data_IF_619471332735
#
_entry.id   IF_619471332735
#
_cell.length_a   1.000
_cell.length_b   1.000
_cell.length_c   1.000
_cell.angle_alpha   90.00
_cell.angle_beta   90.00
_cell.angle_gamma   90.00
#
_symmetry.space_group_name_H-M   'P 1'
#
loop_
_entity.id
_entity.type
_entity.pdbx_description
1 polymer ?
#
# COMPACT_ATOMS: atom_id res chain seq x y z
N UNK A 1 -39.68 -40.33 -6.04
CA UNK A 1 -40.67 -39.83 -7.42
C UNK A 1 -39.93 -39.11 -8.24
N UNK A 2 -39.94 -39.62 -9.47
CA UNK A 2 -39.41 -38.85 -10.28
C UNK A 2 -40.36 -37.80 -11.06
N UNK A 3 -39.45 -36.47 -11.62
CA UNK A 3 -40.23 -35.72 -12.51
C UNK A 3 -39.00 -35.04 -13.58
N UNK A 4 -38.11 -35.87 -14.94
CA UNK A 4 -37.62 -35.43 -15.69
C UNK A 4 -38.58 -34.51 -16.80
N UNK A 5 -38.21 -33.49 -17.32
CA UNK A 5 -38.58 -32.66 -18.57
C UNK A 5 -37.84 -32.45 -19.55
N UNK A 6 -37.65 -33.27 -20.57
CA UNK A 6 -36.83 -32.94 -21.78
C UNK A 6 -37.72 -31.76 -22.42
N UNK A 7 -37.36 -30.88 -23.18
CA UNK A 7 -37.58 -30.30 -24.38
C UNK A 7 -36.74 -29.76 -25.25
N UNK A 8 -37.12 -30.03 -26.51
CA UNK A 8 -36.49 -30.45 -27.86
C UNK A 8 -36.13 -29.29 -28.13
N UNK A 9 -34.61 -29.48 -29.37
CA UNK A 9 -34.60 -28.60 -30.34
C UNK A 9 -35.09 -28.28 -31.85
N UNK A 10 -35.29 -26.86 -32.53
CA UNK A 10 -35.52 -26.21 -33.08
C UNK A 10 -34.53 -25.53 -33.89
N UNK A 11 -34.53 -26.24 -35.38
CA UNK A 11 -33.24 -25.79 -36.70
C UNK A 11 -33.92 -24.71 -37.48
N UNK A 12 -33.00 -23.82 -38.15
CA UNK A 12 -32.76 -24.02 -39.73
C UNK A 12 -33.27 -22.07 -39.53
N UNK A 13 -32.57 -21.02 -40.47
CA UNK A 13 -33.17 -20.13 -41.01
C UNK A 13 -31.97 -19.49 -42.02
N UNK A 14 -31.35 -20.14 -42.90
CA UNK A 14 -30.27 -19.66 -44.14
C UNK A 14 -30.79 -18.52 -44.82
N UNK A 15 -30.06 -17.59 -45.25
CA UNK A 15 -30.22 -16.46 -46.45
C UNK A 15 -28.93 -15.53 -46.61
N UNK A 16 -28.00 -16.04 -47.22
CA UNK A 16 -27.71 -15.46 -48.88
C UNK A 16 -27.18 -14.01 -48.75
N UNK A 17 -25.86 -13.69 -49.09
CA UNK A 17 -25.53 -12.91 -50.06
C UNK A 17 -25.95 -11.64 -50.51
N UNK A 18 -24.97 -10.14 -50.76
CA UNK A 18 -24.70 -9.64 -51.55
C UNK A 18 -22.98 -8.73 -51.15
N UNK A 19 -22.56 -9.52 -52.61
CA UNK A 19 -21.20 -9.33 -52.94
C UNK A 19 -21.40 -7.30 -53.76
N UNK A 20 -20.49 -6.55 -53.35
CA UNK A 20 -20.24 -5.21 -53.88
C UNK A 20 -18.76 -5.18 -53.95
N UNK A 21 -18.16 -5.20 -54.93
CA UNK A 21 -17.18 -5.02 -55.40
C UNK A 21 -16.33 -3.25 -55.85
N UNK A 22 -15.28 -2.91 -55.58
CA UNK A 22 -14.14 -2.48 -56.19
C UNK A 22 -14.77 -0.72 -55.76
N UNK A 23 -13.04 -0.16 -55.44
CA UNK A 23 -12.98 1.27 -55.83
C UNK A 23 -11.04 1.62 -55.44
N UNK A 24 -10.38 0.93 -56.58
CA UNK A 24 -9.00 1.43 -56.59
C UNK A 24 -8.82 2.74 -56.56
N UNK A 25 -8.44 3.45 -55.59
CA UNK A 25 -7.52 4.54 -56.27
C UNK A 25 -5.92 5.03 -55.46
N UNK A 26 -4.70 4.68 -55.76
CA UNK A 26 -3.58 4.65 -55.01
C UNK A 26 -3.67 6.50 -55.74
N UNK A 27 -2.19 6.62 -54.37
CA UNK A 27 -1.66 7.83 -54.44
C UNK A 27 -1.07 8.43 -52.98
N UNK A 28 0.32 8.18 -52.79
CA UNK A 28 0.86 9.07 -51.96
C UNK A 28 1.16 8.91 -50.43
N UNK A 29 2.41 8.76 -50.46
CA UNK A 29 3.38 8.68 -49.31
C UNK A 29 2.93 9.71 -48.25
N UNK A 30 3.50 9.25 -47.11
CA UNK A 30 4.60 9.75 -46.21
C UNK A 30 3.81 10.06 -44.70
N UNK A 31 3.81 9.65 -43.54
CA UNK A 31 3.91 10.15 -42.27
C UNK A 31 2.99 9.41 -41.36
N UNK A 32 3.38 8.22 -41.01
CA UNK A 32 2.70 7.29 -39.89
C UNK A 32 3.13 7.83 -38.50
N UNK A 33 2.46 8.92 -37.89
CA UNK A 33 2.18 9.64 -36.37
C UNK A 33 1.79 8.67 -35.90
N UNK A 34 2.03 7.82 -35.07
CA UNK A 34 1.06 6.73 -34.30
C UNK A 34 -0.26 7.53 -33.90
N UNK A 35 -1.49 7.78 -33.95
CA UNK A 35 -2.43 7.57 -33.31
C UNK A 35 -2.80 7.63 -31.67
N UNK A 36 -2.03 8.45 -31.04
CA UNK A 36 -2.74 7.87 -29.62
C UNK A 36 -4.18 8.44 -29.63
N UNK A 37 -4.59 7.70 -28.91
CA UNK A 37 -5.98 7.87 -28.57
C UNK A 37 -6.22 9.30 -27.92
N UNK A 38 -6.56 10.71 -29.15
CA UNK A 38 -7.61 11.70 -28.78
C UNK A 38 -8.83 11.25 -28.22
N UNK A 39 -9.13 11.23 -26.99
CA UNK A 39 -10.32 11.29 -26.17
C UNK A 39 -10.50 10.96 -24.92
N UNK A 40 -9.61 11.00 -23.69
CA UNK A 40 -9.77 11.07 -22.64
C UNK A 40 -8.86 11.79 -21.69
N UNK A 41 -9.50 12.82 -21.00
CA UNK A 41 -8.66 13.95 -20.30
C UNK A 41 -8.00 13.00 -19.46
N UNK A 42 -7.19 14.00 -18.60
CA UNK A 42 -5.77 13.06 -17.53
C UNK A 42 -6.75 12.78 -16.69
N UNK A 43 -5.95 11.92 -15.84
CA UNK A 43 -6.90 10.91 -14.62
C UNK A 43 -7.09 12.10 -13.92
N UNK A 44 -6.19 13.42 -13.46
CA UNK A 44 -6.28 14.61 -13.12
C UNK A 44 -7.76 15.41 -13.08
N UNK A 45 -7.64 15.65 -14.27
CA UNK A 45 -8.77 16.48 -14.98
C UNK A 45 -10.11 15.51 -14.49
N UNK A 46 -10.01 14.05 -15.01
CA UNK A 46 -11.45 13.42 -14.75
C UNK A 46 -12.04 13.59 -13.07
N UNK A 47 -10.66 13.44 -11.90
CA UNK A 47 -10.67 13.43 -10.91
C UNK A 47 -11.54 14.52 -10.12
N UNK A 48 -10.85 15.84 -10.63
CA UNK A 48 -11.35 17.30 -10.44
C UNK A 48 -12.63 17.46 -11.17
N UNK A 49 -13.32 17.14 -11.98
CA UNK A 49 -14.54 17.02 -12.55
C UNK A 49 -15.67 15.61 -11.84
N UNK A 50 -14.87 15.51 -10.94
CA UNK A 50 -15.83 14.06 -10.53
C UNK A 50 -16.15 14.88 -9.05
N UNK A 51 -15.00 15.62 -8.39
CA UNK A 51 -14.57 16.01 -7.33
C UNK A 51 -14.50 14.92 -6.04
N UNK A 52 -13.89 13.76 -6.97
CA UNK A 52 -14.35 12.44 -5.59
C UNK A 52 -13.24 11.59 -5.93
N UNK A 53 -12.52 11.27 -5.20
CA UNK A 53 -11.16 10.12 -5.40
C UNK A 53 -11.53 8.98 -4.89
N UNK A 54 -11.16 7.81 -5.10
CA UNK A 54 -11.73 6.52 -4.60
C UNK A 54 -10.43 5.64 -4.06
N UNK A 55 -10.20 5.49 -2.72
CA UNK A 55 -8.67 5.21 -2.54
C UNK A 55 -8.98 3.75 -1.93
N UNK A 56 -7.65 3.03 -1.97
CA UNK A 56 -7.47 1.45 -0.76
C UNK A 56 -6.89 1.79 0.21
N UNK A 57 -7.48 1.27 1.10
CA UNK A 57 -6.63 0.97 2.50
C UNK A 57 -6.69 -0.15 2.72
N UNK A 58 -6.30 -0.38 3.92
CA UNK A 58 -5.74 -2.14 4.52
C UNK A 58 -6.49 -1.95 6.02
N UNK A 59 -7.11 -0.99 6.54
CA UNK A 59 -7.28 -0.85 7.70
C UNK A 59 -6.50 -0.66 9.15
N UNK A 60 -4.89 -0.93 8.45
CA UNK A 60 -3.97 -0.76 9.66
C UNK A 60 -4.07 1.05 10.14
N UNK A 61 -4.39 1.10 11.45
CA UNK A 61 -4.36 2.01 12.32
C UNK A 61 -2.95 2.18 12.58
N UNK A 62 -1.88 3.48 12.95
CA UNK A 62 -3.38 4.71 12.22
C UNK A 62 -2.57 4.94 11.37
N UNK A 63 -2.22 4.13 10.52
CA UNK A 63 -2.33 4.67 8.93
C UNK A 63 -3.39 5.20 8.03
N UNK A 64 -4.42 4.24 8.01
CA UNK A 64 -5.64 4.63 7.53
C UNK A 64 -6.54 3.31 7.83
N UNK A 65 -8.03 3.68 8.58
CA UNK A 65 -8.96 3.03 8.66
C UNK A 65 -10.35 3.29 8.38
N UNK A 66 -11.53 2.64 8.81
CA UNK A 66 -12.84 3.36 8.71
C UNK A 66 -12.98 2.78 10.07
N UNK A 67 -13.26 4.06 10.43
CA UNK A 67 -13.51 4.53 12.36
C UNK A 67 -15.29 4.02 12.43
N UNK A 68 -15.81 4.06 13.83
CA UNK A 68 -16.98 3.20 14.06
C UNK A 68 -18.38 3.92 13.46
N UNK A 69 -17.95 5.37 12.96
CA UNK A 69 -19.31 6.03 12.15
C UNK A 69 -18.85 5.86 10.84
N UNK A 70 -18.05 4.97 10.34
CA UNK A 70 -18.28 4.48 8.75
C UNK A 70 -17.15 5.80 7.98
N UNK A 71 -16.78 6.73 8.75
CA UNK A 71 -15.40 7.33 8.13
C UNK A 71 -14.65 6.86 8.27
N UNK A 72 -13.50 7.55 7.23
CA UNK A 72 -12.30 7.32 6.65
C UNK A 72 -10.97 8.29 7.24
N UNK A 73 -10.07 7.51 8.09
CA UNK A 73 -9.50 8.35 8.89
C UNK A 73 -8.14 8.05 9.43
N UNK A 74 -7.29 8.29 9.51
CA UNK A 74 -5.71 8.24 9.95
C UNK A 74 -4.89 8.97 9.51
N UNK A 75 -3.56 9.10 9.85
CA UNK A 75 -2.28 10.03 9.19
C UNK A 75 -1.93 10.20 7.52
N UNK A 76 -2.39 9.16 6.81
CA UNK A 76 -2.45 9.15 5.81
C UNK A 76 -3.62 9.33 4.90
N UNK A 77 -4.62 9.13 5.40
CA UNK A 77 -6.28 10.22 5.22
C UNK A 77 -6.06 11.73 5.41
N UNK A 78 -5.70 11.81 6.55
CA UNK A 78 -5.60 13.26 6.48
C UNK A 78 -4.66 14.16 5.81
N UNK A 79 -3.47 13.77 5.36
CA UNK A 79 -2.53 14.25 4.36
C UNK A 79 -3.64 13.97 2.97
N UNK A 80 -4.02 13.31 2.92
CA UNK A 80 -4.97 13.28 1.61
C UNK A 80 -5.83 14.02 1.40
N UNK A 81 -6.69 14.21 2.47
CA UNK A 81 -7.64 15.31 2.60
C UNK A 81 -7.10 16.75 2.37
N UNK A 82 -5.92 16.94 2.80
CA UNK A 82 -5.40 18.32 2.50
C UNK A 82 -4.99 18.16 1.17
N UNK A 83 -3.87 17.35 0.46
CA UNK A 83 -3.46 17.36 -0.76
C UNK A 83 -4.25 17.30 -1.48
N UNK A 84 -5.43 16.27 -1.83
CA UNK A 84 -6.78 16.12 -2.84
C UNK A 84 -7.33 17.21 -2.14
N UNK A 85 -7.93 17.99 -1.32
CA UNK A 85 -8.18 19.19 -1.78
C UNK A 85 -7.83 20.46 -1.84
N UNK A 86 -6.65 20.93 -1.72
CA UNK A 86 -6.14 21.48 -2.80
C UNK A 86 -5.75 21.52 -4.27
N UNK A 87 -5.96 19.85 -4.52
CA UNK A 87 -6.00 19.50 -6.06
C UNK A 87 -7.75 19.91 -6.88
N UNK A 88 -8.40 20.38 -5.88
CA UNK A 88 -10.07 20.55 -6.06
C UNK A 88 -10.81 18.99 -6.36
N UNK A 89 -10.11 18.03 -5.65
CA UNK A 89 -11.01 16.85 -5.80
C UNK A 89 -11.35 16.88 -3.53
N UNK A 90 -12.53 17.39 -3.58
CA UNK A 90 -12.96 17.54 -2.00
C UNK A 90 -13.56 15.97 -1.10
N UNK A 91 -13.79 15.02 -1.97
CA UNK A 91 -14.54 14.00 -1.62
C UNK A 91 -13.50 12.55 -1.67
N UNK A 92 -13.03 12.36 -0.72
CA UNK A 92 -12.14 10.43 -0.44
C UNK A 92 -12.89 9.77 -0.24
N UNK A 93 -13.50 8.30 -1.30
CA UNK A 93 -14.18 7.12 -0.83
C UNK A 93 -13.12 5.97 -0.79
N UNK A 94 -13.35 5.28 0.00
CA UNK A 94 -12.25 4.19 0.59
C UNK A 94 -12.71 3.06 0.32
N UNK A 95 -11.96 2.00 -0.25
CA UNK A 95 -12.15 0.67 -0.06
C UNK A 95 -11.36 -0.14 0.74
N UNK A 96 -11.50 -0.68 1.69
CA UNK A 96 -10.93 -1.40 2.60
C UNK A 96 -10.61 -2.62 1.81
N UNK A 97 -9.48 -3.64 1.94
CA UNK A 97 -9.31 -4.12 1.07
C UNK A 97 -8.00 -5.18 1.57
N UNK A 98 -7.41 -6.50 1.65
CA UNK A 98 -6.29 -7.20 2.12
C UNK A 98 -4.87 -6.98 1.36
N UNK A 99 -4.39 -6.71 2.01
CA UNK A 99 -3.13 -5.90 1.77
C UNK A 99 -2.55 -6.48 0.34
N UNK A 100 -2.33 -7.60 -0.26
CA UNK A 100 -2.08 -7.75 -1.23
C UNK A 100 -2.86 -8.38 -2.31
N UNK A 101 -4.20 -7.09 -2.23
CA UNK A 101 -4.92 -6.78 -3.24
C UNK A 101 -4.83 -5.41 -3.17
N UNK A 102 -3.82 -4.70 -2.68
CA UNK A 102 -3.69 -3.13 -2.94
C UNK A 102 -3.03 -3.09 -4.39
N UNK A 103 -2.10 -3.08 -4.76
CA UNK A 103 -1.19 -3.22 -5.84
C UNK A 103 -2.19 -3.38 -7.10
N UNK A 104 -2.54 -4.55 -7.10
CA UNK A 104 -3.30 -5.41 -7.94
C UNK A 104 -4.90 -5.21 -8.12
N UNK A 105 -5.31 -4.48 -7.23
CA UNK A 105 -6.65 -3.88 -7.64
C UNK A 105 -6.87 -2.58 -8.14
N UNK A 106 -5.56 -1.98 -7.72
CA UNK A 106 -4.97 -0.52 -8.50
C UNK A 106 -4.66 -0.42 -9.94
N UNK A 107 -4.07 -1.23 -10.36
CA UNK A 107 -3.50 -1.80 -11.97
C UNK A 107 -5.03 -2.43 -12.49
N UNK A 108 -5.81 -2.78 -12.15
CA UNK A 108 -6.50 -3.05 -12.36
C UNK A 108 -7.88 -1.86 -12.92
N UNK A 109 -7.49 -0.63 -12.11
CA UNK A 109 -8.76 0.33 -12.57
C UNK A 109 -9.66 0.26 -10.99
N UNK A 110 -9.78 -0.45 -10.09
CA UNK A 110 -11.16 -0.52 -8.75
C UNK A 110 -11.31 0.95 -8.15
N UNK A 111 -9.88 1.15 -7.84
CA UNK A 111 -9.43 2.57 -7.39
C UNK A 111 -8.56 3.48 -7.71
N UNK A 112 -8.38 4.93 -7.38
CA UNK A 112 -7.49 5.60 -8.10
C UNK A 112 -5.81 5.72 -7.53
N UNK A 113 -6.07 5.43 -6.66
CA UNK A 113 -4.69 5.49 -5.28
C UNK A 113 -4.90 4.24 -4.32
N UNK A 114 -3.82 4.62 -3.44
CA UNK A 114 -3.46 3.74 -2.64
C UNK A 114 -2.69 4.15 -1.26
N UNK A 115 -3.46 4.43 -0.02
CA UNK A 115 -3.45 5.27 1.12
C UNK A 115 -3.14 3.95 2.41
N UNK A 116 -2.15 3.62 2.71
CA UNK A 116 -1.75 2.73 3.16
C UNK A 116 -0.56 2.89 3.78
N UNK A 117 0.55 4.05 3.68
CA UNK A 117 1.61 4.24 4.04
C UNK A 117 2.74 3.48 3.53
N UNK A 118 2.67 2.46 2.36
CA UNK A 118 2.93 1.52 1.89
C UNK A 118 4.55 2.02 1.59
N UNK A 119 5.14 0.91 2.22
CA UNK A 119 6.73 1.08 1.92
C UNK A 119 7.24 1.12 0.49
N UNK A 120 8.21 2.15 0.20
CA UNK A 120 8.64 1.96 -1.55
C UNK A 120 9.73 1.15 -1.45
N UNK A 121 9.92 -0.02 -2.28
CA UNK A 121 10.36 -1.12 -2.05
C UNK A 121 11.26 -1.44 -3.96
N UNK A 122 12.18 -1.66 -4.29
CA UNK A 122 12.15 -2.00 -5.68
C UNK A 122 11.44 -2.46 -6.40
N UNK A 123 10.67 -4.05 -5.83
CA UNK A 123 9.77 -5.00 -6.31
C UNK A 123 8.32 -4.16 -6.33
N UNK A 124 7.83 -3.34 -5.33
CA UNK A 124 6.76 -2.40 -5.37
C UNK A 124 7.05 -1.36 -7.02
N UNK A 125 7.97 -0.90 -6.65
CA UNK A 125 7.93 0.27 -7.81
C UNK A 125 8.05 -0.57 -9.58
N UNK A 126 8.04 -1.92 -9.60
CA UNK A 126 8.22 -2.56 -10.91
C UNK A 126 6.81 -2.84 -10.78
N UNK A 127 5.84 -2.64 -10.24
CA UNK A 127 4.29 -3.22 -10.44
C UNK A 127 3.44 -1.62 -9.89
N UNK A 128 3.60 -0.52 -9.53
CA UNK A 128 2.99 0.37 -9.40
C UNK A 128 3.86 1.86 -9.63
N UNK A 129 3.28 3.11 -9.56
CA UNK A 129 4.19 4.31 -9.16
C UNK A 129 4.33 4.92 -8.01
N UNK A 130 5.09 5.27 -7.20
CA UNK A 130 4.97 5.73 -5.69
C UNK A 130 5.02 7.16 -6.19
N UNK A 131 4.50 7.94 -4.59
CA UNK A 131 4.49 9.03 -4.82
C UNK A 131 5.91 9.31 -3.86
N UNK A 132 6.21 10.61 -3.36
CA UNK A 132 6.89 10.76 -2.72
C UNK A 132 7.43 10.38 -1.16
N UNK A 133 8.11 10.45 -0.42
CA UNK A 133 8.18 9.46 0.95
C UNK A 133 7.22 11.00 1.82
N UNK A 134 6.27 10.37 2.26
CA UNK A 134 5.15 11.06 2.89
C UNK A 134 5.49 10.59 4.97
N UNK A 135 5.89 9.48 4.88
CA UNK A 135 6.21 8.88 6.49
C UNK A 135 7.22 7.85 6.50
N UNK A 136 7.94 8.23 7.20
CA UNK A 136 9.05 7.44 7.97
C UNK A 136 8.67 6.91 9.13
N UNK A 137 9.18 5.10 9.44
CA UNK A 137 8.90 4.16 10.24
C UNK A 137 9.89 3.39 10.35
N UNK A 138 10.05 2.57 11.80
CA UNK A 138 10.84 1.73 12.28
C UNK A 138 9.62 0.27 12.32
N UNK A 139 10.54 -0.84 12.52
CA UNK A 139 9.91 -2.32 13.08
C UNK A 139 9.89 -2.08 14.30
N UNK A 140 8.98 -2.64 15.27
CA UNK A 140 9.02 -3.61 16.54
C UNK A 140 8.13 -4.85 16.31
N UNK A 141 8.53 -5.27 17.50
CA UNK A 141 7.95 -6.68 17.63
C UNK A 141 6.37 -6.48 18.86
N UNK A 142 5.31 -6.82 18.83
CA UNK A 142 4.37 -7.23 19.87
C UNK A 142 4.73 -8.54 20.03
N UNK A 143 4.57 -8.39 21.69
CA UNK A 143 4.80 -9.72 22.42
C UNK A 143 4.07 -10.20 23.36
N UNK A 144 3.89 -11.27 24.29
CA UNK A 144 3.24 -11.61 25.72
C UNK A 144 4.06 -10.55 26.79
N UNK A 145 2.68 -9.69 27.55
CA UNK A 145 3.66 -8.77 28.56
C UNK A 145 4.33 -9.60 29.62
N UNK A 146 5.48 -8.62 29.48
CA UNK A 146 6.60 -8.66 30.46
C UNK A 146 7.74 -9.39 29.62
N UNK A 147 7.60 -9.84 28.12
CA UNK A 147 8.35 -10.34 27.20
C UNK A 147 8.94 -11.64 27.70
N UNK A 148 8.37 -12.65 28.01
CA UNK A 148 8.86 -13.70 28.54
C UNK A 148 10.17 -14.24 27.67
N UNK A 149 9.91 -14.25 26.93
CA UNK A 149 11.46 -14.69 25.72
C UNK A 149 12.32 -13.69 25.40
N UNK A 150 12.41 -12.80 25.90
CA UNK A 150 13.45 -11.59 25.83
C UNK A 150 13.64 -11.23 24.75
N UNK A 151 12.59 -11.31 23.36
CA UNK A 151 13.07 -10.73 22.40
C UNK A 151 12.90 -9.33 22.41
N UNK A 152 14.05 -8.85 20.95
CA UNK A 152 14.19 -7.44 20.76
C UNK A 152 14.17 -6.60 19.69
N UNK A 153 14.29 -7.91 18.35
CA UNK A 153 14.08 -8.04 17.09
C UNK A 153 13.55 -8.70 16.44
N UNK A 154 13.69 -8.98 15.33
CA UNK A 154 13.94 -9.85 14.55
C UNK A 154 15.23 -10.74 14.26
N UNK A 155 16.12 -10.04 14.50
CA UNK A 155 17.39 -10.91 14.61
C UNK A 155 17.26 -12.37 15.91
N UNK A 156 16.99 -11.49 17.01
CA UNK A 156 16.51 -12.33 18.75
C UNK A 156 15.40 -13.60 18.59
N UNK A 157 14.47 -13.40 17.13
CA UNK A 157 14.11 -14.35 16.67
C UNK A 157 14.23 -15.43 16.32
N UNK A 158 15.31 -15.16 14.80
CA UNK A 158 15.92 -15.93 13.88
C UNK A 158 16.99 -16.67 14.72
N UNK A 159 17.41 -16.14 15.93
CA UNK A 159 18.31 -16.80 16.46
C UNK A 159 17.90 -18.21 17.81
N UNK A 160 16.61 -17.97 17.80
CA UNK A 160 15.82 -19.14 18.37
C UNK A 160 15.96 -20.62 17.76
N UNK A 161 16.20 -20.29 16.64
CA UNK A 161 16.24 -21.67 15.55
C UNK A 161 15.28 -22.45 15.52
N UNK A 162 14.56 -21.94 15.84
CA UNK A 162 12.78 -22.26 15.51
C UNK A 162 11.48 -22.81 16.67
N UNK A 163 12.54 -21.96 18.14
CA UNK A 163 11.64 -22.19 19.18
C UNK A 163 10.57 -21.11 19.35
N UNK A 164 10.62 -20.11 18.85
CA UNK A 164 9.61 -19.11 18.90
C UNK A 164 8.95 -19.02 17.67
N UNK A 165 7.50 -18.55 17.67
CA UNK A 165 6.89 -18.76 16.82
C UNK A 165 6.20 -17.07 16.25
N UNK A 166 6.86 -16.86 14.82
CA UNK A 166 6.50 -15.29 14.63
C UNK A 166 5.49 -15.30 13.48
N UNK A 167 4.65 -14.18 14.14
CA UNK A 167 3.47 -13.52 13.24
C UNK A 167 4.14 -12.89 12.00
N UNK A 168 3.68 -13.08 10.88
CA UNK A 168 4.05 -11.81 9.85
C UNK A 168 2.51 -11.63 9.23
N UNK A 169 2.74 -10.34 8.70
CA UNK A 169 1.77 -10.24 7.46
C UNK A 169 1.91 -10.21 6.35
N UNK A 170 1.41 -11.33 5.21
CA UNK A 170 1.20 -11.72 4.04
C UNK A 170 2.13 -10.23 3.28
N UNK A 171 3.21 -10.65 2.92
CA UNK A 171 3.60 -9.13 1.78
C UNK A 171 3.78 -7.93 2.44
N UNK A 172 3.97 -7.81 4.49
CA UNK A 172 4.57 -6.33 4.90
C UNK A 172 6.15 -6.53 4.36
N UNK A 173 6.72 -5.57 4.47
CA UNK A 173 7.98 -5.46 4.64
C UNK A 173 9.26 -6.35 5.60
N UNK A 174 7.84 -6.61 6.59
CA UNK A 174 8.71 -7.52 7.96
C UNK A 174 9.23 -8.82 7.67
N UNK A 175 8.13 -9.55 6.65
CA UNK A 175 7.90 -10.86 5.94
C UNK A 175 9.10 -11.11 4.93
N UNK A 176 9.08 -9.78 3.95
CA UNK A 176 10.15 -9.49 3.01
C UNK A 176 12.08 -9.37 4.08
N UNK A 177 11.90 -8.66 4.88
CA UNK A 177 13.38 -8.92 6.04
C UNK A 177 13.27 -10.24 6.43
N UNK A 178 12.73 -11.08 6.98
CA UNK A 178 12.56 -12.18 7.22
C UNK A 178 13.28 -13.38 6.32
N UNK A 179 12.90 -12.83 4.65
CA UNK A 179 13.28 -13.76 3.86
C UNK A 179 14.63 -13.30 3.41
N UNK A 180 15.05 -12.16 3.58
CA UNK A 180 16.84 -11.52 3.18
C UNK A 180 17.50 -11.81 4.17
N UNK A 181 16.83 -12.13 5.64
CA UNK A 181 18.01 -12.49 6.29
C UNK A 181 17.78 -13.93 6.30
N UNK A 182 17.67 -15.00 5.56
CA UNK A 182 17.70 -16.19 4.89
C UNK A 182 16.38 -17.13 5.36
N UNK A 183 15.53 -16.95 5.64
CA UNK A 183 14.46 -16.77 6.07
C UNK A 183 14.29 -17.78 7.56
N UNK A 184 12.95 -18.07 8.13
CA UNK A 184 12.05 -18.65 9.17
C UNK A 184 11.43 -19.44 9.26
N UNK A 185 11.28 -20.62 9.79
CA UNK A 185 10.85 -21.97 9.55
C UNK A 185 9.38 -22.29 10.22
N UNK A 186 9.68 -21.40 11.27
CA UNK A 186 8.40 -21.06 12.38
C UNK A 186 7.28 -20.14 12.18
N UNK A 187 6.80 -19.75 11.59
CA UNK A 187 5.96 -18.47 10.76
C UNK A 187 4.50 -18.92 10.90
N UNK A 188 3.36 -17.95 11.45
CA UNK A 188 2.08 -17.87 11.57
C UNK A 188 1.81 -16.55 10.11
N UNK A 189 1.63 -16.78 9.13
CA UNK A 189 1.22 -15.59 8.65
C UNK A 189 0.06 -15.24 8.30
N UNK A 190 -0.20 -13.93 8.66
CA UNK A 190 -1.84 -12.71 9.09
C UNK A 190 -2.40 -12.16 7.79
N UNK A 191 -3.46 -12.24 7.70
CA UNK A 191 -3.80 -10.98 6.53
C UNK A 191 -3.67 -9.49 6.94
N UNK A 192 -3.42 -9.08 8.63
CA UNK A 192 -2.99 -7.85 8.90
C UNK A 192 -2.90 -7.54 10.00
N UNK A 193 -3.11 -6.79 10.66
CA UNK A 193 -2.62 -6.16 11.86
C UNK A 193 -3.17 -6.88 13.19
N UNK A 194 -4.57 -6.38 12.97
CA UNK A 194 -5.14 -7.45 13.87
C UNK A 194 -5.24 -8.70 14.12
N UNK A 195 -5.15 -9.41 13.30
CA UNK A 195 -5.08 -10.75 13.07
C UNK A 195 -3.71 -11.40 13.80
N UNK A 196 -2.61 -10.52 13.35
CA UNK A 196 -1.50 -10.48 13.62
C UNK A 196 -1.56 -10.47 15.39
N UNK A 197 -1.93 -9.60 16.26
CA UNK A 197 -2.15 -9.48 17.85
C UNK A 197 -2.93 -10.34 18.26
N UNK A 198 -4.23 -10.73 17.65
CA UNK A 198 -5.26 -11.41 18.10
C UNK A 198 -4.11 -12.94 17.89
N UNK A 199 -3.20 -13.10 17.17
CA UNK A 199 -2.49 -14.75 17.42
C UNK A 199 -1.76 -14.86 18.41
N UNK A 200 -0.68 -13.53 18.73
CA UNK A 200 -0.57 -13.43 19.83
C UNK A 200 -1.04 -13.39 20.94
N UNK A 201 -1.91 -12.70 21.15
CA UNK A 201 -2.80 -13.23 22.45
C UNK A 201 -3.98 -14.61 22.59
N UNK A 202 -3.37 -14.79 21.31
CA UNK A 202 -4.06 -16.61 21.57
C UNK A 202 -3.07 -17.82 21.72
N UNK A 203 -2.02 -17.01 22.03
CA UNK A 203 -0.14 -18.26 22.43
C UNK A 203 -0.25 -18.86 20.77
N UNK A 204 -0.65 -18.61 19.53
CA UNK A 204 -0.32 -18.82 18.52
C UNK A 204 1.12 -18.96 18.05
N UNK A 205 1.22 -17.41 18.22
CA UNK A 205 2.64 -17.10 18.06
C UNK A 205 3.17 -16.35 19.35
N UNK A 206 4.44 -16.46 19.09
CA UNK A 206 5.43 -15.86 20.43
C UNK A 206 5.53 -14.10 20.20
N UNK A 207 5.52 -13.59 18.95
CA UNK A 207 6.03 -12.43 18.23
C UNK A 207 5.25 -12.35 17.15
N UNK A 208 4.81 -10.79 17.19
CA UNK A 208 3.93 -10.54 15.80
C UNK A 208 5.37 -8.93 15.87
N UNK A 209 5.37 -9.05 14.17
CA UNK A 209 6.67 -7.92 13.81
C UNK A 209 5.50 -7.59 12.60
N UNK A 210 5.62 -5.99 13.17
CA UNK A 210 4.98 -4.56 12.02
C UNK A 210 5.74 -3.02 12.65
N UNK A 211 5.24 -2.12 11.83
CA UNK A 211 6.13 -1.08 11.79
C UNK A 211 5.93 -0.51 13.40
N UNK A 212 6.27 0.22 13.85
CA UNK A 212 6.31 0.20 15.27
C UNK A 212 5.08 0.71 15.50
N UNK A 213 4.81 2.72 15.05
CA UNK A 213 3.67 3.02 15.32
C UNK A 213 2.25 2.05 15.52
N UNK A 214 2.01 1.26 13.90
CA UNK A 214 0.84 0.72 14.72
C UNK A 214 1.35 -0.14 15.82
N UNK A 215 1.73 -1.15 16.31
CA UNK A 215 1.80 -1.89 17.15
C UNK A 215 1.52 -1.07 18.72
N UNK A 216 2.31 0.14 18.56
CA UNK A 216 2.29 0.87 19.56
C UNK A 216 0.94 1.38 19.77
N UNK A 217 0.42 2.25 18.78
CA UNK A 217 -1.04 2.50 18.43
C UNK A 217 -2.07 1.48 19.21
N UNK A 218 -1.87 0.23 18.45
CA UNK A 218 -2.80 -0.91 18.73
C UNK A 218 -2.84 -1.75 20.33
N UNK A 219 -1.88 -1.53 20.51
CA UNK A 219 -1.55 -2.03 21.85
C UNK A 219 -1.42 -1.10 22.81
N UNK A 220 -1.76 -0.29 22.94
CA UNK A 220 -1.97 0.84 23.88
C UNK A 220 -2.70 0.54 25.47
N UNK A 221 -4.06 0.12 25.32
CA UNK A 221 -5.14 -0.37 25.74
C UNK A 221 -5.04 -2.03 26.31
N UNK A 222 -3.41 -2.51 25.52
CA UNK A 222 -4.10 -4.19 25.81
C UNK A 222 -2.84 -4.65 26.94
N UNK A 223 -3.91 -4.85 28.17
CA UNK A 223 -2.82 -5.51 29.42
C UNK A 223 -2.25 -7.00 28.81
N UNK A 224 -2.29 -7.69 27.93
CA UNK A 224 -1.80 -8.55 27.82
C UNK A 224 -0.51 -8.78 26.85
N UNK A 225 -0.92 -7.53 26.06
CA UNK A 225 0.63 -7.53 25.27
C UNK A 225 1.51 -6.11 25.24
N UNK A 226 2.36 -6.56 25.11
CA UNK A 226 3.81 -5.28 25.09
C UNK A 226 4.17 -5.18 23.59
N UNK A 227 5.03 -3.98 23.16
CA UNK A 227 6.11 -3.86 22.30
C UNK A 227 7.39 -3.73 22.92
N UNK A 228 8.27 -4.55 21.88
CA UNK A 228 9.62 -4.90 22.36
C UNK A 228 10.33 -3.34 21.81
N UNK A 229 11.52 -2.63 21.99
CA UNK A 229 11.92 -1.29 21.74
C UNK A 229 11.26 -1.50 19.89
N UNK A 230 11.58 -0.09 19.44
CA UNK A 230 11.65 0.22 17.94
C UNK A 230 13.17 -0.10 17.34
N UNK A 231 12.95 -0.63 16.19
CA UNK A 231 13.96 -1.15 15.72
C UNK A 231 14.45 -0.65 14.25
N UNK A 232 15.58 -0.24 13.65
CA UNK A 232 15.43 -0.60 12.00
C UNK A 232 16.75 -1.88 11.90
N UNK A 233 15.96 -2.50 11.04
CA UNK A 233 16.44 -4.09 10.56
C UNK A 233 17.81 -3.52 9.98
N UNK A 234 18.75 -4.44 10.23
CA UNK A 234 19.78 -4.81 8.88
C UNK A 234 19.84 -5.90 8.25
N UNK A 235 20.09 -5.77 7.42
CA UNK A 235 20.59 -6.42 6.14
C UNK A 235 21.83 -6.53 5.63
N UNK A 236 22.65 -7.17 5.76
CA UNK A 236 23.99 -7.43 5.12
C UNK A 236 24.99 -6.20 5.77
N UNK A 237 24.45 -5.40 6.57
CA UNK A 237 25.21 -4.40 7.46
C UNK A 237 24.69 -3.14 7.06
N UNK A 238 23.87 -3.21 5.82
CA UNK A 238 22.56 -2.39 5.69
C UNK A 238 21.64 -2.10 6.01
N UNK A 239 21.39 -0.75 6.90
CA UNK A 239 20.00 -0.43 7.52
C UNK A 239 18.66 -0.24 6.54
N UNK A 240 17.86 -1.13 6.85
CA UNK A 240 16.60 -0.71 6.05
C UNK A 240 15.92 0.50 6.08
N UNK A 241 15.04 0.98 5.10
CA UNK A 241 14.73 2.05 5.66
C UNK A 241 13.25 2.31 5.58
N UNK A 242 12.39 2.23 6.13
CA UNK A 242 11.38 2.17 6.56
C UNK A 242 10.63 3.55 6.24
N UNK A 243 10.06 3.82 4.65
CA UNK A 243 9.68 5.22 4.05
C UNK A 243 8.10 4.39 3.10
N UNK A 244 7.05 5.18 3.89
CA UNK A 244 5.68 5.07 3.11
C UNK A 244 5.43 6.14 2.50
N UNK A 245 4.46 5.86 1.41
CA UNK A 245 4.09 6.87 0.11
C UNK A 245 2.96 6.29 -0.38
N UNK A 246 2.00 7.34 -0.87
CA UNK A 246 0.71 6.96 -1.81
C UNK A 246 1.06 5.98 -3.04
N UNK A 247 0.49 5.30 -3.30
CA UNK A 247 0.69 4.92 -5.36
C UNK A 247 -0.39 4.72 -5.91
N UNK A 248 -0.09 5.10 -7.05
CA UNK A 248 -0.79 5.38 -8.23
C UNK A 248 -0.38 4.40 -9.52
N UNK A 249 -1.52 4.24 -9.97
CA UNK A 249 -1.06 3.64 -11.62
C UNK A 249 0.59 3.97 -12.31
N UNK A 250 1.16 3.20 -12.71
CA UNK A 250 2.19 3.78 -13.60
C UNK A 250 1.87 4.43 -14.81
N UNK A 251 0.81 4.71 -15.17
CA UNK A 251 0.31 5.62 -16.78
C UNK A 251 -0.29 6.84 -15.82
N UNK A 252 -0.98 7.05 -14.31
CA UNK A 252 -1.45 8.15 -14.13
C UNK A 252 -0.58 9.78 -13.43
N UNK A 253 0.97 9.86 -14.51
CA UNK A 253 1.39 10.82 -14.35
C UNK A 253 1.06 11.87 -13.89
N UNK A 254 0.24 12.65 -14.41
CA UNK A 254 0.07 13.72 -14.16
C UNK A 254 -0.70 14.07 -12.70
N UNK A 255 -1.83 13.01 -12.51
CA UNK A 255 -1.93 12.95 -10.82
C UNK A 255 -1.07 12.91 -9.75
N UNK A 256 -0.01 11.95 -10.00
CA UNK A 256 1.64 11.92 -9.19
C UNK A 256 1.83 12.61 -9.31
N UNK A 257 2.38 13.97 -10.51
CA UNK A 257 3.12 15.11 -10.33
C UNK A 257 2.15 16.13 -9.57
N UNK A 258 1.65 16.01 -9.37
CA UNK A 258 0.43 17.39 -9.07
C UNK A 258 0.03 17.12 -7.41
N UNK A 259 0.07 15.52 -6.90
CA UNK A 259 0.43 14.70 -5.76
C UNK A 259 1.51 15.50 -5.15
N UNK A 260 2.46 14.73 -5.98
CA UNK A 260 4.12 15.12 -5.05
C UNK A 260 4.07 16.90 -5.13
N UNK A 261 3.41 17.27 -6.03
CA UNK A 261 3.44 19.22 -5.72
C UNK A 261 3.31 19.56 -4.05
N UNK A 262 1.93 19.23 -4.02
CA UNK A 262 1.05 19.59 -2.83
C UNK A 262 1.74 18.83 -1.37
N UNK A 263 2.15 17.83 -2.18
CA UNK A 263 3.05 17.10 -1.02
C UNK A 263 4.12 17.44 -0.28
N UNK A 264 4.84 18.23 -1.11
CA UNK A 264 6.07 19.14 -0.66
C UNK A 264 5.96 20.19 0.03
N UNK A 265 4.36 20.78 0.01
CA UNK A 265 4.18 22.27 0.77
C UNK A 265 3.90 21.47 2.51
N UNK A 266 3.69 20.16 2.48
CA UNK A 266 3.03 19.40 3.66
C UNK A 266 4.58 18.93 4.80
N UNK A 267 5.41 18.15 3.89
CA UNK A 267 6.90 17.84 4.00
C UNK A 267 7.41 18.81 4.45
N UNK A 268 7.53 20.22 3.69
CA UNK A 268 8.44 20.72 3.76
C UNK A 268 8.18 21.85 4.75
N UNK A 269 7.27 21.78 5.84
CA UNK A 269 7.33 22.37 6.92
C UNK A 269 6.38 21.88 7.92
N UNK A 270 7.40 21.45 9.04
CA UNK A 270 7.40 20.46 9.78
C UNK A 270 6.06 20.85 11.12
N UNK A 271 5.62 21.74 11.26
CA UNK A 271 4.72 22.16 12.00
C UNK A 271 3.10 21.64 11.09
N UNK A 272 3.14 22.10 9.59
CA UNK A 272 1.96 21.81 8.78
C UNK A 272 1.77 20.30 8.81
N UNK A 273 3.05 19.24 8.83
CA UNK A 273 3.14 17.92 9.09
C UNK A 273 2.81 17.57 10.26
N UNK A 274 2.94 18.10 11.74
CA UNK A 274 2.47 17.57 12.74
C UNK A 274 0.87 17.82 12.76
N UNK A 275 0.69 18.96 12.42
CA UNK A 275 -0.76 19.38 12.77
C UNK A 275 -1.45 18.40 11.91
N UNK A 276 -1.17 17.21 11.26
CA UNK A 276 -1.93 16.13 10.13
C UNK A 276 -1.76 14.86 11.25
N UNK A 277 -0.45 14.21 11.46
CA UNK A 277 -0.27 13.48 12.06
C UNK A 277 0.01 13.24 12.96
N UNK A 278 0.34 14.17 14.23
CA UNK A 278 0.28 14.02 16.03
C UNK A 278 -0.84 13.40 16.16
N UNK A 279 -2.09 13.92 15.74
CA UNK A 279 -3.79 12.97 16.31
C UNK A 279 -3.47 11.28 16.22
N UNK A 280 -2.83 11.05 15.45
CA UNK A 280 -2.53 9.76 14.98
C UNK A 280 -1.52 8.72 15.96
N UNK A 281 -0.16 9.94 16.69
CA UNK A 281 0.66 9.14 17.39
C UNK A 281 1.84 9.07 17.06
N UNK A 282 1.89 9.92 15.41
CA UNK A 282 3.07 10.39 14.50
C UNK A 282 4.09 11.45 15.00
N UNK A 283 5.28 11.18 14.74
CA UNK A 283 5.97 12.52 15.43
C UNK A 283 7.31 13.08 14.47
N UNK A 284 7.81 13.97 14.68
CA UNK A 284 9.02 14.54 13.82
C UNK A 284 9.95 13.15 13.35
N UNK A 285 9.87 12.65 14.11
CA UNK A 285 11.16 11.36 13.73
C UNK A 285 9.93 10.78 12.49
N UNK A 286 9.15 10.84 12.13
CA UNK A 286 8.42 10.23 11.01
C UNK A 286 8.32 11.16 10.13
N UNK A 287 8.64 12.09 9.80
CA UNK A 287 8.97 12.99 8.97
C UNK A 287 9.91 13.12 7.83
N UNK A 288 9.55 13.19 6.35
CA UNK A 288 10.59 12.26 5.50
C UNK A 288 11.84 13.34 5.56
N UNK A 289 13.31 12.77 5.57
CA UNK A 289 13.86 13.88 4.69
C UNK A 289 14.24 14.69 3.52
N UNK A 290 14.30 15.70 3.37
CA UNK A 290 14.07 16.40 2.39
C UNK A 290 14.63 15.73 1.24
N UNK A 291 15.83 15.32 1.17
CA UNK A 291 16.67 14.62 -0.13
C UNK A 291 16.66 13.01 0.28
N UNK A 292 15.80 12.74 0.90
CA UNK A 292 15.52 11.53 0.67
C UNK A 292 14.27 11.54 -0.44
N UNK A 293 14.46 10.89 -1.68
CA UNK A 293 14.05 10.58 -2.94
C UNK A 293 12.83 9.17 -3.09
N UNK A 294 11.86 8.96 -3.71
CA UNK A 294 11.56 8.01 -4.23
C UNK A 294 12.33 7.42 -5.09
N UNK A 295 12.83 7.61 -6.26
CA UNK A 295 14.05 7.38 -7.29
C UNK A 295 15.01 6.43 -6.54
N UNK A 296 15.65 7.09 -5.32
CA UNK A 296 16.38 6.21 -4.44
C UNK A 296 16.23 5.34 -3.92
N UNK A 297 15.00 4.91 -3.37
CA UNK A 297 13.98 3.88 -2.55
C UNK A 297 13.91 2.63 -3.96
N UNK A 298 13.43 3.15 -4.78
CA UNK A 298 12.73 2.43 -6.05
C UNK A 298 14.35 1.58 -6.40
N UNK A 299 15.52 2.34 -6.08
CA UNK A 299 16.54 1.74 -6.72
C UNK A 299 17.56 0.60 -5.84
N UNK A 300 16.76 0.50 -4.72
CA UNK A 300 17.69 -0.47 -3.62
C UNK A 300 18.88 0.08 -3.03
N UNK A 301 19.23 0.99 -3.49
CA UNK A 301 20.75 1.43 -3.16
C UNK A 301 21.05 2.19 -1.99
N UNK A 302 20.64 1.18 -1.13
CA UNK A 302 20.72 2.18 0.53
C UNK A 302 22.09 2.54 1.12
N UNK A 303 22.96 1.64 0.27
CA UNK A 303 24.36 2.16 1.00
C UNK A 303 24.53 3.41 0.55
N UNK A 304 24.36 4.23 0.09
CA UNK A 304 24.13 5.80 -0.32
C UNK A 304 23.63 6.22 0.51
N UNK A 305 22.60 5.73 1.25
CA UNK A 305 21.38 6.92 2.12
C UNK A 305 22.05 6.31 3.93
N UNK A 306 23.00 5.68 4.23
CA UNK A 306 23.23 5.32 5.61
C UNK A 306 24.04 5.95 6.29
#
# INVERSE_FOLDING_TARGET
MIRRTKWTAGIAGAGILALGLAGCGSGGTEGGDGGGAEGEGSTLERLQEEGTITVAINGEQPYSWVDDSGEPTGATIAIHEEVFGNLGIDNIEVEEVAWDNLIPGLNAGRWDAVSAGMSITPDRCEQAAFGDPEIMYTTTLAVPAGNPLGLTDLDSVLESDGDVTLALQSGAIEDGYVDDLGGYSNVVQVDGAASGLETVQAGRADAFALTAVSLAWMTEDMDDLETTGAFVQEIDGIKQIGAGATVFRPGDTDLLEAYNEELANITGDESTYLGLVEPFGFSAENLPPQDLTTDQLCSGDLEELQ
#
